data_IF_245562387591
#
_entry.id   IF_245562387591
#
_cell.length_a   1.000
_cell.length_b   1.000
_cell.length_c   1.000
_cell.angle_alpha   90.00
_cell.angle_beta   90.00
_cell.angle_gamma   90.00
#
_symmetry.space_group_name_H-M   'P 1'
#
loop_
_entity.id
_entity.type
_entity.pdbx_description
1 polymer ?
#
# COMPACT_ATOMS: atom_id res chain seq x y z
N UNK A 1 13.46 0.45 1.17
CA UNK A 1 13.13 1.36 1.90
C UNK A 1 14.10 1.31 2.97
N UNK A 2 14.60 0.24 3.20
CA UNK A 2 15.65 0.78 4.65
C UNK A 2 16.80 1.71 4.14
N UNK A 3 17.11 1.28 3.15
CA UNK A 3 18.81 1.71 2.04
C UNK A 3 18.39 2.92 2.24
N UNK A 4 17.07 3.80 1.87
CA UNK A 4 16.67 4.86 1.22
C UNK A 4 17.22 5.99 3.00
N UNK A 5 16.56 5.04 3.55
CA UNK A 5 16.41 5.76 5.28
C UNK A 5 17.91 6.31 5.56
N UNK A 6 18.62 5.25 5.27
CA UNK A 6 19.44 4.84 5.87
C UNK A 6 21.02 6.21 4.81
N UNK A 7 19.98 6.59 3.76
CA UNK A 7 21.27 7.38 2.97
C UNK A 7 20.97 9.30 3.30
N UNK A 8 19.33 9.21 2.98
CA UNK A 8 18.69 10.36 3.00
C UNK A 8 19.41 11.35 4.30
N UNK A 9 19.48 13.21 3.90
CA UNK A 9 20.09 13.65 5.40
C UNK A 9 19.17 14.81 4.63
N UNK A 10 19.24 15.55 6.18
CA UNK A 10 18.29 16.56 6.47
C UNK A 10 18.19 17.83 5.32
N UNK A 11 17.26 17.88 4.65
CA UNK A 11 17.50 19.04 3.31
C UNK A 11 17.07 18.16 2.32
N UNK A 12 17.62 16.86 2.24
CA UNK A 12 17.04 16.00 1.02
C UNK A 12 15.20 16.55 0.48
N UNK A 13 15.40 15.59 -0.61
CA UNK A 13 14.02 15.76 -1.45
C UNK A 13 13.83 14.03 -1.81
N UNK A 14 12.92 13.70 -1.26
CA UNK A 14 12.39 12.19 -1.99
C UNK A 14 11.23 12.41 -3.27
N UNK A 15 11.46 12.07 -4.28
CA UNK A 15 10.14 11.99 -5.11
C UNK A 15 9.48 10.96 -5.60
N UNK A 16 8.76 10.67 -4.97
CA UNK A 16 7.82 9.35 -5.54
C UNK A 16 6.80 9.52 -6.97
N UNK A 17 6.81 8.78 -7.51
CA UNK A 17 5.99 8.71 -8.83
C UNK A 17 4.49 8.38 -8.07
N UNK A 18 4.12 7.43 -7.35
CA UNK A 18 2.88 6.97 -7.19
C UNK A 18 2.99 6.67 -5.35
N UNK A 19 1.73 6.93 -4.83
CA UNK A 19 1.77 6.46 -3.73
C UNK A 19 1.53 4.70 -2.93
N UNK A 20 1.48 3.83 -3.72
CA UNK A 20 1.41 2.48 -3.97
C UNK A 20 2.78 1.92 -3.95
N UNK A 21 3.34 2.87 -4.71
CA UNK A 21 5.37 2.45 -4.94
C UNK A 21 5.82 2.47 -3.71
N UNK A 22 5.41 3.16 -2.59
CA UNK A 22 5.86 3.40 -1.48
C UNK A 22 5.53 2.70 0.01
N UNK A 23 3.96 2.92 -0.23
CA UNK A 23 3.89 1.65 0.84
C UNK A 23 2.50 0.92 0.80
N UNK A 24 2.48 0.15 1.58
CA UNK A 24 1.46 -1.12 1.45
C UNK A 24 -0.33 -1.02 1.74
N UNK A 25 0.15 -0.12 2.89
CA UNK A 25 -0.99 -0.07 3.31
C UNK A 25 -0.69 2.02 4.09
N UNK A 26 -2.03 2.46 4.31
CA UNK A 26 -2.00 3.73 4.73
C UNK A 26 -1.40 4.82 5.80
N UNK A 27 -1.27 3.29 6.83
CA UNK A 27 -0.60 3.23 8.22
C UNK A 27 0.97 3.14 7.97
N UNK A 28 1.44 2.60 7.13
CA UNK A 28 3.15 2.25 6.76
C UNK A 28 3.33 3.48 5.66
N UNK A 29 2.42 4.09 5.23
CA UNK A 29 2.58 5.39 4.42
C UNK A 29 2.61 6.16 5.17
N UNK A 30 1.84 6.84 6.21
CA UNK A 30 1.87 7.55 7.24
C UNK A 30 2.99 7.64 8.46
N UNK A 31 3.47 6.83 8.78
CA UNK A 31 4.97 6.48 8.90
C UNK A 31 6.13 6.11 8.65
N UNK A 32 6.32 6.33 7.70
CA UNK A 32 7.28 6.25 6.31
C UNK A 32 7.18 7.97 6.34
N UNK A 33 6.07 8.71 6.25
CA UNK A 33 6.14 10.39 5.84
C UNK A 33 6.50 10.92 7.11
N UNK A 34 6.34 10.21 8.31
CA UNK A 34 6.76 10.74 9.64
C UNK A 34 8.26 10.79 9.71
N UNK A 35 8.53 9.26 9.63
CA UNK A 35 9.42 9.35 9.36
C UNK A 35 10.81 10.21 9.07
N UNK A 36 10.74 10.22 7.42
CA UNK A 36 11.14 11.14 6.53
C UNK A 36 11.25 12.52 6.94
N UNK A 37 9.98 13.16 7.64
CA UNK A 37 9.98 14.80 7.81
C UNK A 37 10.41 14.66 9.39
N UNK A 38 10.40 13.99 10.15
CA UNK A 38 11.27 14.06 11.49
C UNK A 38 13.20 13.69 11.20
N UNK A 39 13.86 13.30 10.04
CA UNK A 39 14.89 13.73 9.82
C UNK A 39 15.21 14.69 9.20
N UNK A 40 14.20 15.73 8.69
CA UNK A 40 14.63 16.65 8.17
C UNK A 40 14.22 16.51 6.73
N UNK A 41 13.74 15.48 6.06
CA UNK A 41 13.87 15.29 4.58
C UNK A 41 12.26 15.79 3.94
N UNK A 42 12.24 16.24 2.89
CA UNK A 42 10.85 16.22 2.51
C UNK A 42 10.30 15.12 1.22
N UNK A 43 9.24 14.67 1.25
CA UNK A 43 8.90 13.80 0.40
C UNK A 43 8.10 14.50 -0.69
N UNK A 44 7.62 14.26 -1.78
CA UNK A 44 7.34 14.85 -3.15
C UNK A 44 6.45 13.31 -3.39
N UNK A 45 4.85 13.44 -3.66
CA UNK A 45 4.23 12.55 -4.65
C UNK A 45 3.79 13.10 -6.03
N UNK A 46 4.59 12.97 -6.89
CA UNK A 46 4.33 13.33 -8.71
C UNK A 46 2.63 13.23 -9.21
N UNK A 47 2.02 11.80 -9.14
CA UNK A 47 0.59 11.89 -9.61
C UNK A 47 0.16 12.41 -8.81
N UNK A 48 -0.59 12.93 -7.34
CA UNK A 48 -1.19 13.68 -6.83
C UNK A 48 -0.87 15.06 -6.63
N UNK A 49 0.55 15.43 -6.61
CA UNK A 49 0.80 16.71 -6.32
C UNK A 49 0.89 16.82 -5.02
N UNK A 50 1.00 15.76 -3.77
CA UNK A 50 1.15 16.35 -2.83
C UNK A 50 2.74 16.12 -1.91
N UNK A 51 3.04 17.37 -1.26
CA UNK A 51 4.39 17.27 -0.90
C UNK A 51 4.25 17.85 0.64
N UNK A 52 4.95 16.66 1.41
CA UNK A 52 5.08 16.58 2.80
C UNK A 52 6.16 17.40 2.85
N UNK A 53 6.43 18.70 4.00
CA UNK A 53 7.38 19.26 4.25
C UNK A 53 8.00 19.12 5.95
N UNK A 54 9.48 18.96 6.22
CA UNK A 54 9.85 18.97 7.84
C UNK A 54 9.09 20.32 7.87
N UNK A 55 9.06 20.30 9.30
CA UNK A 55 8.27 21.16 10.28
C UNK A 55 6.71 22.09 9.48
N UNK A 56 6.37 21.75 8.45
CA UNK A 56 5.36 22.04 7.70
C UNK A 56 4.05 21.46 7.92
N UNK A 57 2.87 21.21 8.61
CA UNK A 57 2.09 21.00 9.13
C UNK A 57 1.12 21.39 8.61
N UNK A 58 1.16 20.82 6.98
CA UNK A 58 -0.07 20.90 5.92
C UNK A 58 -1.21 20.24 6.23
N UNK A 59 -2.48 20.97 6.98
CA UNK A 59 -3.53 19.73 7.35
C UNK A 59 -4.56 19.29 5.94
N UNK A 60 -4.28 19.43 5.20
CA UNK A 60 -5.34 20.24 3.53
C UNK A 60 -4.25 19.13 2.75
N UNK A 61 -3.30 18.94 2.79
CA UNK A 61 -2.34 17.27 2.22
C UNK A 61 -2.57 16.39 2.81
N UNK A 62 -2.53 16.34 4.55
CA UNK A 62 -2.76 15.25 5.43
C UNK A 62 -4.28 14.69 5.21
N UNK A 63 -5.10 15.48 4.82
CA UNK A 63 -6.70 15.03 4.49
C UNK A 63 -6.88 14.54 2.99
N UNK A 64 -5.92 15.19 2.04
CA UNK A 64 -6.06 14.70 0.55
C UNK A 64 -5.29 12.85 0.51
N UNK A 65 -4.26 13.03 1.50
CA UNK A 65 -3.63 11.57 1.67
C UNK A 65 -4.18 10.29 2.02
N UNK A 66 -4.31 10.86 3.28
CA UNK A 66 -5.85 10.05 4.00
C UNK A 66 -7.12 9.52 3.16
N UNK A 67 -7.51 10.62 2.39
CA UNK A 67 -8.69 10.00 1.31
C UNK A 67 -8.42 9.52 0.41
N UNK A 68 -7.48 9.39 -0.17
CA UNK A 68 -6.24 8.57 -1.26
C UNK A 68 -6.12 7.47 -0.68
N UNK A 69 -5.52 7.44 -0.04
CA UNK A 69 -5.45 5.86 1.09
C UNK A 69 -6.48 5.10 1.57
N UNK A 70 -6.80 5.75 1.51
CA UNK A 70 -9.01 5.51 2.23
C UNK A 70 -9.44 5.22 0.75
N UNK A 71 -9.63 5.62 -0.56
CA UNK A 71 -10.16 5.29 -1.91
C UNK A 71 -8.96 3.76 -1.89
N UNK A 72 -7.63 3.71 -1.73
CA UNK A 72 -6.90 2.30 -2.59
C UNK A 72 -7.39 1.67 -1.52
N UNK A 73 -7.28 1.32 0.08
CA UNK A 73 -7.91 0.27 0.55
C UNK A 73 -8.96 -0.04 0.30
N UNK A 74 -10.43 0.56 -0.31
CA UNK A 74 -11.61 0.09 -0.20
C UNK A 74 -11.48 -0.40 -1.50
N UNK A 75 -11.11 0.27 -2.88
CA UNK A 75 -10.74 -0.63 -3.90
C UNK A 75 -10.33 -2.00 -3.95
N UNK A 76 -9.19 -2.04 -2.87
CA UNK A 76 -8.60 -3.78 -2.38
C UNK A 76 -9.71 -4.58 -2.10
N UNK A 77 -10.38 -3.98 -1.01
CA UNK A 77 -11.31 -4.77 -0.11
C UNK A 77 -12.46 -5.19 -1.42
N UNK A 78 -12.90 -4.31 -2.32
CA UNK A 78 -13.90 -4.79 -3.14
C UNK A 78 -13.34 -5.95 -3.99
N UNK A 79 -11.95 -5.52 -4.68
CA UNK A 79 -11.23 -6.72 -5.60
C UNK A 79 -11.38 -7.99 -4.51
N UNK A 80 -10.96 -8.01 -3.54
CA UNK A 80 -11.35 -9.50 -3.18
C UNK A 80 -12.43 -9.55 -2.25
N UNK A 81 -13.49 -8.53 -2.16
CA UNK A 81 -15.23 -9.27 -2.07
C UNK A 81 -15.45 -10.17 -3.08
N UNK A 82 -15.42 -9.33 -4.30
CA UNK A 82 -15.51 -9.85 -5.88
C UNK A 82 -15.10 -11.35 -6.25
N UNK A 83 -13.63 -11.40 -5.81
CA UNK A 83 -13.01 -12.62 -5.57
C UNK A 83 -14.21 -14.12 -5.00
N UNK A 84 -14.02 -13.33 -3.79
CA UNK A 84 -14.37 -14.24 -2.79
C UNK A 84 -15.78 -14.78 -3.30
N UNK A 85 -16.59 -13.83 -4.13
CA UNK A 85 -18.30 -14.35 -4.48
C UNK A 85 -17.93 -15.17 -5.84
N UNK A 86 -17.27 -15.05 -6.33
CA UNK A 86 -16.90 -15.54 -7.38
C UNK A 86 -16.83 -16.99 -7.59
N UNK A 87 -15.74 -17.38 -5.98
CA UNK A 87 -15.16 -18.44 -5.95
C UNK A 87 -16.35 -19.30 -4.99
N UNK A 88 -17.25 -18.74 -4.13
CA UNK A 88 -18.52 -19.39 -3.70
C UNK A 88 -19.18 -19.39 -4.54
N UNK A 89 -19.57 -19.07 -5.65
CA UNK A 89 -20.42 -19.57 -6.82
C UNK A 89 -19.88 -20.44 -7.54
N UNK A 90 -18.54 -20.62 -7.50
CA UNK A 90 -17.98 -21.83 -8.11
C UNK A 90 -17.77 -23.19 -7.48
N UNK A 91 -17.81 -22.70 -5.94
CA UNK A 91 -17.95 -24.03 -5.37
C UNK A 91 -19.39 -24.47 -4.71
N UNK A 92 -20.57 -23.97 -5.40
CA UNK A 92 -22.02 -23.59 -5.02
C UNK A 92 -21.92 -24.75 -6.33
N UNK A 93 -21.91 -24.23 -7.75
CA UNK A 93 -22.49 -24.61 -9.05
C UNK A 93 -21.20 -25.49 -10.06
N UNK A 94 -20.21 -25.73 -9.72
CA UNK A 94 -18.97 -26.59 -10.56
C UNK A 94 -18.46 -27.91 -9.78
N UNK A 95 -19.53 -29.08 -9.79
CA UNK A 95 -18.52 -30.37 -9.74
C UNK A 95 -17.16 -30.14 -10.15
N UNK A 96 -16.42 -30.52 -8.78
CA UNK A 96 -14.82 -30.81 -9.09
C UNK A 96 -14.62 -29.52 -8.67
N UNK A 97 -14.24 -28.41 -8.38
CA UNK A 97 -14.19 -26.92 -7.58
C UNK A 97 -13.14 -27.22 -6.87
N UNK A 98 -12.01 -26.92 -6.86
CA UNK A 98 -10.85 -27.11 -5.51
C UNK A 98 -9.98 -26.08 -5.56
N UNK A 99 -10.02 -25.29 -4.66
CA UNK A 99 -8.96 -24.16 -4.02
C UNK A 99 -7.29 -24.29 -3.29
N UNK A 100 -6.66 -23.67 -3.43
CA UNK A 100 -5.09 -24.25 -2.97
C UNK A 100 -4.80 -25.13 -3.71
N UNK A 101 -3.24 -25.36 -3.20
CA UNK A 101 -2.57 -26.76 -3.61
C UNK A 101 -3.07 -27.68 -3.64
N UNK A 102 -3.11 -28.82 -4.79
CA UNK A 102 -3.70 -29.87 -4.88
C UNK A 102 -2.71 -30.87 -3.89
N UNK A 103 -3.62 -32.07 -2.91
CA UNK A 103 -3.41 -32.74 -2.61
C UNK A 103 -2.41 -33.81 -2.98
N UNK A 104 -0.63 -33.73 -2.22
CA UNK A 104 0.57 -34.23 -2.53
C UNK A 104 0.03 -35.67 -2.63
N UNK A 105 0.09 -36.44 -3.41
CA UNK A 105 -0.10 -37.83 -3.63
C UNK A 105 1.88 -38.53 -2.90
N UNK A 106 1.61 -39.22 -1.80
CA UNK A 106 2.82 -39.57 -1.09
C UNK A 106 2.40 -41.08 -1.74
N UNK A 107 3.54 -41.45 -2.99
CA UNK A 107 3.53 -42.74 -3.31
C UNK A 107 4.42 -43.54 -1.72
N UNK A 108 3.87 -44.15 -1.05
CA UNK A 108 4.32 -45.73 0.46
C UNK A 108 5.24 -46.60 -0.83
N UNK A 109 6.49 -46.67 -0.74
CA UNK A 109 6.90 -47.45 -0.99
C UNK A 109 6.93 -48.43 0.49
#
# INVERSE_FOLDING_TARGET
MEELLSTVKNGDKVFVTKIDRLARSIVDLNSIISTLNQSGVTISFLDNALTFEPDKNDSMQTLMMNMIGSFAQFERDLIVTRTQEGKQWHRANKKGYREGIPKRVLNDK
#
